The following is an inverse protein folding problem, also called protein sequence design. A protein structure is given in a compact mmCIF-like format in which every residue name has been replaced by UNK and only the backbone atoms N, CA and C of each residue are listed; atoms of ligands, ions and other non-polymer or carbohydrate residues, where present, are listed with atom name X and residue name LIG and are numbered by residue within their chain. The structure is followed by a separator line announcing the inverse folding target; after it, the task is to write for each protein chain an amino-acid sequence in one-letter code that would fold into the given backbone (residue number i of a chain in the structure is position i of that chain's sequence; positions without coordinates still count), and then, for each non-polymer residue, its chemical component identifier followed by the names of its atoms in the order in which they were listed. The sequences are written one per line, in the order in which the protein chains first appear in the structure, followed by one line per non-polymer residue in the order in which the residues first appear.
data_IF_698519226628
#
_entry.id   IF_698519226628
#
_cell.length_a   1.000
_cell.length_b   1.000
_cell.length_c   1.000
_cell.angle_alpha   90.00
_cell.angle_beta   90.00
_cell.angle_gamma   90.00
#
_symmetry.space_group_name_H-M   'P 1'
#
loop_
_entity.id
_entity.type
_entity.pdbx_description
1 polymer ?
#
# COMPACT_ATOMS: atom_id res chain seq x y z
N UNK A 1 39.92 -19.12 30.29
CA UNK A 1 39.12 -18.94 31.77
C UNK A 1 37.61 -18.30 31.09
N UNK A 2 37.58 -17.53 29.63
CA UNK A 2 36.78 -16.31 29.10
C UNK A 2 35.73 -17.29 28.71
N UNK A 3 35.99 -18.40 28.24
CA UNK A 3 34.92 -19.30 27.27
C UNK A 3 33.65 -19.75 28.11
N UNK A 4 33.86 -19.85 29.44
CA UNK A 4 32.84 -20.37 30.19
C UNK A 4 32.25 -19.66 30.85
N UNK A 5 32.26 -18.31 30.59
CA UNK A 5 31.22 -17.10 31.32
C UNK A 5 30.41 -16.82 30.13
N UNK A 6 31.01 -16.94 28.75
CA UNK A 6 30.02 -16.60 27.18
C UNK A 6 28.35 -17.81 27.33
N UNK A 7 29.05 -18.91 27.70
CA UNK A 7 27.87 -19.93 27.70
C UNK A 7 27.28 -19.67 29.09
N UNK A 8 27.84 -19.60 30.17
CA UNK A 8 26.42 -19.19 31.16
C UNK A 8 25.78 -18.10 30.75
N UNK A 9 26.05 -17.00 30.13
CA UNK A 9 25.04 -15.90 29.64
C UNK A 9 24.33 -15.96 28.89
N UNK A 10 24.69 -17.08 27.71
CA UNK A 10 23.68 -17.65 26.89
C UNK A 10 22.39 -18.05 27.01
N UNK A 11 23.12 -19.72 28.08
CA UNK A 11 22.36 -20.36 28.75
C UNK A 11 20.75 -19.50 30.20
N UNK A 12 21.64 -18.51 30.81
CA UNK A 12 20.52 -17.58 31.26
C UNK A 12 19.82 -17.09 30.75
N UNK A 13 20.26 -16.09 29.17
CA UNK A 13 19.26 -15.61 28.17
C UNK A 13 18.23 -16.72 27.83
N UNK A 14 18.53 -17.90 27.46
CA UNK A 14 17.79 -19.08 27.24
C UNK A 14 16.58 -19.74 28.11
N UNK A 15 17.39 -19.46 29.53
CA UNK A 15 16.49 -20.12 30.62
C UNK A 15 15.49 -18.65 31.03
N UNK A 16 15.84 -17.58 30.80
CA UNK A 16 14.95 -16.08 30.52
C UNK A 16 13.72 -16.35 29.52
N UNK A 17 13.67 -16.92 28.03
CA UNK A 17 13.22 -16.58 26.90
C UNK A 17 12.56 -18.21 27.55
N UNK A 18 12.76 -19.43 27.98
CA UNK A 18 12.05 -20.56 28.08
C UNK A 18 11.16 -19.82 29.31
N UNK A 19 10.96 -18.87 30.71
CA UNK A 19 10.51 -18.47 31.29
C UNK A 19 9.47 -17.87 31.06
N UNK A 20 9.90 -16.98 30.08
CA UNK A 20 9.01 -16.41 29.17
C UNK A 20 8.23 -16.44 28.84
N UNK A 21 8.10 -17.81 27.70
CA UNK A 21 7.50 -18.77 27.10
C UNK A 21 6.99 -19.98 28.42
N UNK A 22 5.99 -19.23 28.92
CA UNK A 22 5.36 -20.47 30.54
C UNK A 22 4.19 -21.13 29.58
N UNK A 23 5.19 -22.46 29.83
CA UNK A 23 3.80 -23.66 29.22
C UNK A 23 2.93 -23.07 30.97
N UNK A 24 1.89 -22.79 30.02
CA UNK A 24 1.03 -22.78 31.68
C UNK A 24 -0.29 -21.94 30.76
N UNK A 25 -1.44 -22.96 31.03
CA UNK A 25 -2.64 -23.06 30.38
C UNK A 25 -3.40 -23.01 29.20
N UNK A 26 -3.90 -24.16 28.49
CA UNK A 26 -4.67 -24.35 27.41
C UNK A 26 -6.27 -23.32 27.18
N UNK A 27 -6.21 -22.43 27.48
CA UNK A 27 -7.33 -21.69 27.64
C UNK A 27 -7.61 -20.36 26.76
N UNK A 28 -6.46 -19.91 26.04
CA UNK A 28 -7.05 -18.68 25.13
C UNK A 28 -6.44 -18.53 23.69
N UNK A 29 -7.41 -19.66 23.09
CA UNK A 29 -7.10 -19.32 21.74
C UNK A 29 -8.15 -18.44 21.28
N UNK A 30 -7.98 -17.32 21.20
CA UNK A 30 -9.23 -16.32 20.33
C UNK A 30 -8.68 -15.14 20.76
N UNK A 31 -7.52 -14.40 21.52
CA UNK A 31 -7.32 -13.34 21.83
C UNK A 31 -6.24 -12.94 21.36
N UNK A 32 -5.42 -13.07 20.12
CA UNK A 32 -4.60 -12.76 19.03
C UNK A 32 -5.01 -11.56 18.01
N UNK A 33 -4.34 -10.50 18.06
CA UNK A 33 -4.58 -8.98 17.26
C UNK A 33 -5.12 -9.89 15.66
N UNK A 34 -6.31 -10.21 15.74
CA UNK A 34 -6.49 -10.34 14.46
C UNK A 34 -6.06 -9.06 13.55
N UNK A 35 -4.93 -9.57 12.71
CA UNK A 35 -4.49 -8.57 11.80
C UNK A 35 -5.31 -7.99 10.51
N UNK A 36 -5.93 -6.66 10.67
CA UNK A 36 -6.96 -5.83 9.92
C UNK A 36 -6.58 -5.88 8.49
N UNK A 37 -7.20 -7.11 8.03
CA UNK A 37 -7.14 -7.68 6.05
C UNK A 37 -7.72 -6.66 5.39
N UNK A 38 -8.11 -5.82 5.76
CA UNK A 38 -9.14 -5.01 4.81
C UNK A 38 -8.23 -3.80 4.58
N UNK A 39 -7.09 -3.80 4.82
CA UNK A 39 -5.96 -2.38 3.90
C UNK A 39 -4.60 -3.16 3.90
N UNK A 40 -4.33 -4.22 3.77
CA UNK A 40 -3.54 -5.15 3.34
C UNK A 40 -3.49 -4.93 1.37
N UNK A 41 -2.24 -5.11 0.60
CA UNK A 41 -2.44 -5.86 -0.47
C UNK A 41 -3.03 -7.77 -0.63
N UNK A 42 -3.95 -7.97 -1.43
CA UNK A 42 -4.49 -8.74 -1.25
C UNK A 42 -3.88 -10.29 -1.25
N UNK A 43 -2.42 -9.86 -2.06
CA UNK A 43 -1.90 -10.69 -1.52
C UNK A 43 -1.07 -11.29 -0.41
N UNK A 44 -0.43 -9.95 0.56
CA UNK A 44 -0.19 -10.24 2.50
C UNK A 44 -1.17 -10.60 3.01
N UNK A 45 -2.51 -10.05 2.70
CA UNK A 45 -3.58 -10.83 3.42
C UNK A 45 -3.28 -12.50 3.35
N UNK A 46 -3.60 -13.05 1.87
CA UNK A 46 -3.48 -14.71 1.55
C UNK A 46 -3.00 -15.29 2.10
N UNK A 47 -1.29 -14.64 2.43
CA UNK A 47 0.39 -15.31 2.38
C UNK A 47 0.09 -15.07 4.37
N UNK A 48 -0.56 -14.75 5.09
CA UNK A 48 -0.87 -14.57 6.68
C UNK A 48 -1.51 -16.01 7.05
N UNK A 49 -3.28 -15.63 5.80
CA UNK A 49 -3.47 -17.11 6.24
C UNK A 49 -3.18 -18.23 5.94
N UNK A 50 -2.23 -18.20 4.67
CA UNK A 50 -1.44 -19.67 4.42
C UNK A 50 -0.93 -19.75 5.37
N UNK A 51 0.11 -18.85 6.03
CA UNK A 51 0.94 -19.06 7.19
C UNK A 51 0.36 -19.64 8.61
N UNK A 52 -0.34 -18.89 8.81
CA UNK A 52 -1.49 -19.48 10.25
C UNK A 52 -1.80 -20.76 10.22
N UNK A 53 -2.58 -21.39 9.08
CA UNK A 53 -2.70 -22.18 8.78
C UNK A 53 -1.87 -23.39 8.42
N UNK A 54 -1.00 -23.14 8.30
CA UNK A 54 0.46 -24.16 8.82
C UNK A 54 0.52 -24.21 10.02
N UNK A 55 0.76 -23.04 10.99
CA UNK A 55 1.03 -23.25 11.75
C UNK A 55 0.02 -24.15 12.60
N UNK A 56 -0.91 -23.83 12.07
CA UNK A 56 -2.14 -24.42 13.18
C UNK A 56 -1.68 -26.47 12.98
N UNK A 57 -1.92 -26.46 11.87
CA UNK A 57 -1.11 -27.81 11.46
C UNK A 57 0.59 -28.50 11.96
N UNK A 58 1.16 -27.57 11.62
CA UNK A 58 2.15 -28.04 13.07
C UNK A 58 2.01 -28.09 14.34
N UNK A 59 1.13 -27.20 14.82
CA UNK A 59 0.38 -27.43 16.24
C UNK A 59 -0.15 -29.07 16.85
N UNK A 60 -1.32 -28.88 15.22
CA UNK A 60 -2.02 -30.35 15.42
C UNK A 60 -0.96 -31.53 15.60
N UNK A 61 0.03 -31.21 14.82
CA UNK A 61 1.05 -32.37 14.54
C UNK A 61 1.45 -33.01 16.21
N UNK A 62 2.23 -31.86 16.86
CA UNK A 62 2.59 -31.59 18.47
C UNK A 62 1.87 -32.19 19.10
N UNK A 63 0.26 -31.72 18.88
CA UNK A 63 -0.69 -32.65 19.65
C UNK A 63 -0.39 -34.12 19.65
N UNK A 64 -0.70 -34.13 18.45
CA UNK A 64 -0.62 -35.75 18.10
C UNK A 64 0.83 -36.62 18.24
N UNK A 65 1.80 -36.21 18.56
CA UNK A 65 2.82 -36.57 19.48
C UNK A 65 2.81 -36.88 20.86
N UNK A 66 2.25 -35.62 21.15
CA UNK A 66 1.78 -35.74 23.14
C UNK A 66 0.80 -37.05 23.56
N UNK A 67 0.20 -37.25 22.44
CA UNK A 67 -1.07 -38.03 23.04
C UNK A 67 -0.19 -39.94 23.02
N UNK A 68 -0.75 -40.20 24.32
CA UNK A 68 0.30 -40.97 24.97
C UNK A 68 -0.68 -42.39 24.17
N UNK A 69 0.01 -43.42 23.90
CA UNK A 69 -0.54 -44.45 22.84
C UNK A 69 -1.88 -45.42 23.13
N UNK A 70 -2.32 -45.00 24.37
CA UNK A 70 -3.64 -45.31 25.20
C UNK A 70 -4.51 -44.69 24.84
N UNK A 71 -4.55 -43.41 24.40
CA UNK A 71 -5.57 -42.53 24.15
C UNK A 71 -6.11 -42.87 23.20
N UNK A 72 -7.74 -43.20 22.85
CA UNK A 72 -8.28 -43.78 22.27
C UNK A 72 -8.45 -43.55 20.69
N UNK A 73 -8.61 -44.47 19.97
CA UNK A 73 -8.35 -43.97 18.78
C UNK A 73 -9.15 -42.70 17.51
N UNK A 74 -10.35 -42.22 18.60
CA UNK A 74 -11.13 -41.83 17.77
C UNK A 74 -10.33 -40.35 17.72
N UNK A 75 -9.87 -40.18 18.75
CA UNK A 75 -8.86 -38.90 18.99
C UNK A 75 -7.74 -38.42 18.16
N UNK A 76 -7.14 -39.45 17.76
CA UNK A 76 -6.23 -39.68 16.76
C UNK A 76 -6.63 -39.08 15.35
N UNK A 77 -7.78 -39.94 14.91
CA UNK A 77 -9.00 -39.84 13.99
C UNK A 77 -8.97 -38.32 13.60
N UNK A 78 -9.71 -38.09 14.51
CA UNK A 78 -10.39 -36.21 14.58
C UNK A 78 -9.39 -35.53 13.97
N UNK A 79 -8.14 -35.48 15.11
CA UNK A 79 -7.00 -34.57 14.74
C UNK A 79 -6.41 -34.80 12.84
N UNK A 80 -6.00 -36.12 13.01
CA UNK A 80 -5.91 -36.65 11.43
C UNK A 80 -6.79 -35.94 10.41
N UNK A 81 -8.18 -36.30 10.65
CA UNK A 81 -9.45 -35.60 9.44
C UNK A 81 -9.21 -33.57 9.80
N UNK A 82 -8.87 -33.45 10.93
CA UNK A 82 -8.72 -31.66 10.55
C UNK A 82 -7.36 -31.17 10.13
N UNK A 83 -6.01 -31.92 10.02
CA UNK A 83 -5.44 -32.11 9.09
C UNK A 83 -5.19 -31.81 8.00
N UNK A 84 -6.00 -33.12 7.53
CA UNK A 84 -6.66 -33.61 6.41
C UNK A 84 -7.47 -32.03 5.41
N UNK A 85 -7.96 -31.30 6.59
CA UNK A 85 -9.33 -30.49 5.44
C UNK A 85 -8.04 -29.30 5.79
N UNK A 86 -7.12 -29.02 6.55
CA UNK A 86 -6.30 -27.81 6.52
C UNK A 86 -5.59 -27.91 5.58
N UNK A 87 -5.00 -29.38 4.98
CA UNK A 87 -3.73 -29.19 3.99
C UNK A 87 -4.97 -28.99 2.59
N UNK A 88 -6.11 -29.27 2.73
CA UNK A 88 -6.98 -29.10 1.18
C UNK A 88 -7.21 -27.33 1.08
N UNK A 89 -7.34 -26.83 2.51
CA UNK A 89 -7.25 -25.25 2.82
C UNK A 89 -5.95 -24.66 1.84
N UNK A 90 -5.22 -24.92 2.71
CA UNK A 90 -3.63 -24.52 2.33
C UNK A 90 -3.74 -24.53 0.99
N UNK A 91 -3.38 -25.64 0.58
CA UNK A 91 -3.73 -26.23 -1.29
C UNK A 91 -4.13 -25.41 -1.73
N UNK A 92 -5.48 -25.18 -1.70
CA UNK A 92 -6.23 -24.13 -2.25
C UNK A 92 -5.66 -22.50 -2.24
N UNK A 93 -5.51 -21.90 -0.92
CA UNK A 93 -4.93 -20.65 -0.62
C UNK A 93 -3.82 -20.68 -0.93
N UNK A 94 -2.96 -21.64 -1.40
CA UNK A 94 -1.28 -21.30 -2.05
C UNK A 94 -1.87 -21.33 -3.50
N UNK A 95 -3.08 -21.75 -4.39
CA UNK A 95 -3.46 -21.35 -5.91
C UNK A 95 -3.48 -19.77 -5.65
N UNK A 96 -4.36 -19.35 -4.85
CA UNK A 96 -4.87 -18.32 -4.93
C UNK A 96 -3.50 -16.92 -4.53
N UNK A 97 -2.63 -17.32 -3.53
CA UNK A 97 -1.93 -16.51 -3.40
C UNK A 97 -0.54 -16.60 -5.21
N UNK A 98 -0.62 -17.94 -5.37
CA UNK A 98 0.61 -17.57 -6.63
C UNK A 98 -0.48 -16.46 -7.51
N UNK A 99 -1.33 -16.51 -8.00
CA UNK A 99 -1.96 -15.50 -8.65
C UNK A 99 -1.69 -14.31 -8.24
N UNK A 100 -1.88 -13.97 -6.78
CA UNK A 100 -1.81 -12.41 -6.37
C UNK A 100 -0.59 -12.33 -6.49
N UNK A 101 0.49 -13.09 -6.36
CA UNK A 101 2.15 -13.18 -6.83
C UNK A 101 2.17 -12.93 -7.53
N UNK A 102 1.69 -13.31 -8.64
CA UNK A 102 2.42 -12.95 -10.08
C UNK A 102 1.45 -10.99 -10.44
N UNK A 103 0.63 -11.09 -9.96
CA UNK A 103 -0.46 -9.68 -10.04
C UNK A 103 0.50 -8.69 -9.50
N UNK A 104 0.85 -8.87 -8.04
CA UNK A 104 1.60 -8.10 -7.40
C UNK A 104 3.36 -8.04 -7.58
N UNK A 105 3.80 -8.60 -8.44
CA UNK A 105 5.25 -9.18 -8.70
C UNK A 105 5.87 -9.40 -7.53
N UNK A 106 5.37 -10.31 -6.67
CA UNK A 106 5.98 -10.55 -4.95
C UNK A 106 6.19 -12.17 -5.42
N UNK A 107 6.57 -12.78 -6.01
CA UNK A 107 6.96 -13.90 -6.72
C UNK A 107 8.19 -14.52 -6.15
N UNK A 108 8.76 -13.66 -5.54
CA UNK A 108 10.15 -14.56 -4.52
C UNK A 108 9.58 -14.71 -3.02
N UNK A 109 8.80 -13.56 -2.53
CA UNK A 109 7.88 -13.93 -1.11
C UNK A 109 7.25 -15.07 -1.39
N UNK A 110 6.43 -15.50 -2.55
CA UNK A 110 6.12 -16.50 -2.51
C UNK A 110 6.78 -17.91 -2.54
N UNK A 111 7.82 -17.75 -3.58
CA UNK A 111 8.94 -18.97 -3.36
C UNK A 111 9.06 -19.59 -1.51
N UNK A 112 9.48 -18.38 -1.44
CA UNK A 112 9.75 -18.93 0.38
C UNK A 112 8.30 -19.28 0.92
N UNK A 113 7.13 -18.73 0.82
CA UNK A 113 6.17 -19.78 1.33
C UNK A 113 5.54 -21.14 0.94
N UNK A 114 6.08 -21.22 -0.51
CA UNK A 114 5.69 -22.65 -0.88
C UNK A 114 6.82 -23.36 -0.37
N UNK A 115 8.10 -22.83 -0.03
CA UNK A 115 9.35 -23.39 0.97
C UNK A 115 8.49 -24.11 2.15
N UNK A 116 7.97 -23.06 3.21
CA UNK A 116 7.68 -23.59 4.16
C UNK A 116 6.25 -24.47 3.86
N UNK A 117 5.56 -24.54 3.21
CA UNK A 117 4.54 -25.30 2.85
C UNK A 117 5.27 -26.55 2.23
N UNK A 118 6.36 -27.09 1.35
CA UNK A 118 6.48 -27.84 1.53
C UNK A 118 7.36 -28.87 2.77
N UNK A 119 8.00 -28.43 3.46
CA UNK A 119 8.21 -28.44 4.61
C UNK A 119 7.31 -28.93 5.57
N UNK A 120 6.35 -28.25 5.69
CA UNK A 120 5.35 -28.54 6.25
C UNK A 120 4.18 -30.08 6.16
N UNK A 121 4.07 -30.05 4.53
CA UNK A 121 4.09 -31.41 4.27
C UNK A 121 4.55 -32.75 4.24
N UNK A 122 6.23 -32.19 3.77
CA UNK A 122 6.95 -33.06 4.12
C UNK A 122 6.81 -33.90 5.25
N UNK A 123 7.29 -32.98 6.66
CA UNK A 123 6.89 -33.35 7.79
C UNK A 123 5.81 -33.86 8.41
N UNK A 124 4.59 -33.64 7.67
CA UNK A 124 3.26 -34.63 7.69
C UNK A 124 3.11 -35.90 6.70
N UNK A 125 3.96 -36.41 5.57
CA UNK A 125 4.10 -37.00 4.93
C UNK A 125 4.48 -37.97 5.91
N UNK A 126 5.90 -37.54 6.57
CA UNK A 126 7.39 -38.49 7.55
C UNK A 126 6.15 -39.21 8.19
N UNK A 127 5.33 -38.24 8.75
CA UNK A 127 4.70 -38.68 10.23
C UNK A 127 3.77 -39.75 9.86
N UNK A 128 2.37 -39.26 8.81
CA UNK A 128 1.20 -40.37 8.11
C UNK A 128 1.73 -41.64 7.80
N UNK A 129 2.89 -41.67 6.64
CA UNK A 129 3.43 -42.36 6.35
C UNK A 129 4.01 -44.30 7.13
N UNK A 130 4.32 -43.86 8.02
CA UNK A 130 4.49 -44.38 9.40
C UNK A 130 3.09 -44.94 10.11
N UNK A 131 2.37 -44.56 9.73
CA UNK A 131 1.07 -44.73 10.31
C UNK A 131 0.15 -45.27 9.30
N UNK A 132 0.30 -45.77 7.94
CA UNK A 132 0.49 -46.84 7.43
C UNK A 132 0.97 -48.03 7.14
N UNK A 133 0.91 -48.37 8.70
CA UNK A 133 -0.08 -49.99 8.80
C UNK A 133 -0.82 -50.47 9.65
N UNK A 134 -1.79 -50.26 8.57
CA UNK A 134 -3.40 -51.41 9.11
C UNK A 134 -2.93 -53.31 8.47
N UNK A 135 -2.06 -53.77 9.24
CA UNK A 135 -2.50 -55.60 9.30
C UNK A 135 -3.70 -55.52 8.99
N UNK A 136 -3.95 -55.66 7.78
CA UNK A 136 -4.90 -57.14 7.61
C UNK A 136 -5.29 -57.80 6.06
N UNK A 137 -5.27 -58.96 6.24
CA UNK A 137 -5.53 -59.90 5.33
C UNK A 137 -6.66 -59.49 4.70
N UNK A 138 -6.90 -59.37 3.05
CA UNK A 138 -7.60 -59.27 2.36
C UNK A 138 -7.65 -59.34 0.53
N UNK A 139 -7.83 -60.76 0.03
CA UNK A 139 -7.66 -61.04 -1.22
C UNK A 139 -8.27 -60.62 -2.53
N UNK A 140 -7.81 -59.88 -3.42
CA UNK A 140 -9.08 -59.77 -4.62
C UNK A 140 -8.37 -58.69 -5.43
N UNK A 141 -7.35 -59.65 -7.13
CA UNK A 141 -8.20 -59.89 -8.03
C UNK A 141 -9.04 -58.64 -8.32
N UNK A 142 -8.40 -58.07 -9.20
CA UNK A 142 -8.18 -58.36 -11.26
C UNK A 142 -7.21 -57.52 -11.78
N UNK A 143 -6.01 -58.18 -12.59
CA UNK A 143 -6.17 -58.60 -13.44
C UNK A 143 -5.89 -57.71 -14.74
N UNK A 144 -4.16 -57.91 -14.95
CA UNK A 144 -3.43 -57.38 -16.07
C UNK A 144 -2.39 -57.73 -16.68
N UNK A 145 -2.14 -58.75 -17.45
CA UNK A 145 -0.97 -59.66 -17.47
C UNK A 145 -0.85 -59.14 -19.16
N UNK A 146 0.40 -58.45 -19.77
CA UNK A 146 0.94 -58.90 -21.07
C UNK A 146 2.47 -58.43 -20.99
N UNK A 147 2.50 -59.03 -21.85
CA UNK A 147 4.15 -59.08 -22.67
C UNK A 147 4.90 -57.78 -22.57
N UNK A 148 6.44 -58.12 -21.77
CA UNK A 148 7.45 -57.95 -23.02
C UNK A 148 7.64 -57.10 -24.29
N UNK A 149 8.38 -56.20 -24.26
CA UNK A 149 8.73 -55.15 -25.02
C UNK A 149 9.88 -54.30 -25.07
N UNK A 150 10.90 -54.21 -25.25
CA UNK A 150 11.95 -53.27 -25.10
C UNK A 150 11.92 -52.39 -25.88
N UNK A 151 12.48 -50.82 -25.46
CA UNK A 151 12.55 -49.28 -25.37
C UNK A 151 13.80 -49.17 -24.86
N UNK A 152 14.89 -49.05 -25.30
CA UNK A 152 16.25 -47.74 -24.68
C UNK A 152 15.47 -46.44 -24.94
N UNK A 153 15.36 -45.69 -24.31
CA UNK A 153 15.77 -43.73 -24.19
C UNK A 153 15.74 -43.37 -23.02
N UNK A 154 16.37 -41.93 -22.89
CA UNK A 154 16.01 -41.14 -21.77
C UNK A 154 17.01 -41.40 -20.77
N UNK A 155 18.46 -40.72 -20.51
CA UNK A 155 18.93 -40.21 -19.50
C UNK A 155 18.60 -39.02 -19.35
N UNK A 156 17.66 -38.49 -18.72
CA UNK A 156 18.03 -36.95 -18.11
C UNK A 156 18.43 -37.20 -16.22
N UNK A 157 19.45 -36.31 -15.93
CA UNK A 157 19.63 -36.28 -15.11
C UNK A 157 19.31 -35.40 -14.04
N UNK A 158 18.56 -36.05 -12.70
CA UNK A 158 17.95 -35.74 -12.08
C UNK A 158 19.28 -34.85 -11.02
N UNK A 159 18.99 -33.46 -10.80
CA UNK A 159 20.14 -32.81 -9.49
C UNK A 159 19.69 -33.43 -8.52
N UNK A 160 20.65 -33.95 -8.07
CA UNK A 160 20.60 -34.83 -6.48
C UNK A 160 21.29 -33.80 -5.75
N UNK A 161 20.05 -32.96 -5.22
CA UNK A 161 20.03 -32.09 -3.63
C UNK A 161 19.75 -32.94 -2.81
N UNK A 162 20.86 -34.14 -2.41
CA UNK A 162 21.30 -34.43 -0.98
C UNK A 162 20.89 -33.45 -0.02
N UNK A 163 19.78 -32.98 0.44
CA UNK A 163 19.44 -32.78 1.60
C UNK A 163 18.92 -33.83 2.25
N UNK A 164 20.24 -34.41 3.32
CA UNK A 164 20.16 -35.62 4.04
C UNK A 164 19.15 -36.08 4.91
N UNK A 165 18.25 -36.59 5.03
CA UNK A 165 17.00 -36.88 5.35
C UNK A 165 17.44 -37.22 7.33
N UNK A 166 16.38 -36.23 7.79
CA UNK A 166 16.44 -37.02 9.12
C UNK A 166 15.84 -37.93 9.62
N UNK A 167 16.08 -39.26 10.27
CA UNK A 167 15.44 -40.80 10.72
C UNK A 167 14.31 -40.17 10.63
N UNK A 168 12.98 -41.48 10.95
CA UNK A 168 11.95 -40.93 11.72
C UNK A 168 11.68 -40.89 12.76
N UNK A 169 11.44 -39.50 13.50
CA UNK A 169 11.55 -39.09 14.85
C UNK A 169 12.77 -38.67 15.14
N UNK A 170 13.62 -37.65 14.39
CA UNK A 170 14.38 -36.59 14.32
C UNK A 170 13.99 -35.27 14.16
N UNK A 171 12.55 -34.89 13.40
CA UNK A 171 12.10 -33.68 13.55
C UNK A 171 11.44 -32.86 14.91
N UNK A 172 12.01 -32.00 15.63
CA UNK A 172 11.46 -31.34 16.87
C UNK A 172 11.06 -30.47 15.98
N UNK A 173 9.56 -30.14 15.76
CA UNK A 173 8.55 -28.92 15.34
C UNK A 173 8.78 -27.90 16.10
N UNK A 174 9.54 -27.88 17.65
CA UNK A 174 9.97 -26.90 18.52
C UNK A 174 11.40 -26.17 18.26
N UNK A 175 12.24 -27.08 16.97
CA UNK A 175 13.26 -26.11 16.26
C UNK A 175 13.32 -25.99 15.31
N UNK A 176 12.01 -26.12 14.96
CA UNK A 176 11.65 -25.15 13.37
C UNK A 176 11.71 -23.57 14.02
N UNK A 177 12.90 -23.33 13.90
CA UNK A 177 12.95 -21.23 14.36
C UNK A 177 12.79 -20.92 13.27
N UNK A 178 13.23 -21.15 11.86
CA UNK A 178 12.95 -20.82 10.78
C UNK A 178 11.83 -20.26 10.02
N UNK A 179 10.88 -20.94 10.39
CA UNK A 179 9.31 -20.92 10.14
C UNK A 179 8.44 -19.61 11.47
N UNK A 180 8.90 -20.26 12.85
CA UNK A 180 8.72 -19.20 13.66
C UNK A 180 9.60 -17.95 13.45
N UNK A 181 10.40 -17.67 12.71
CA UNK A 181 11.17 -16.42 12.53
C UNK A 181 10.49 -15.56 11.47
N UNK A 182 10.09 -16.43 10.44
CA UNK A 182 9.37 -16.02 9.04
C UNK A 182 7.81 -15.55 9.57
N UNK A 183 7.24 -16.16 9.99
CA UNK A 183 6.04 -16.01 10.69
C UNK A 183 6.26 -14.67 11.11
N UNK A 184 6.73 -14.75 12.55
CA UNK A 184 7.39 -13.19 13.22
C UNK A 184 7.35 -12.24 12.45
N UNK A 185 8.68 -12.51 11.48
CA UNK A 185 8.58 -11.41 10.20
C UNK A 185 7.66 -10.98 9.30
N UNK A 186 6.94 -11.67 8.93
CA UNK A 186 5.44 -11.53 8.22
C UNK A 186 4.57 -10.52 9.49
N UNK A 187 4.20 -11.13 10.89
CA UNK A 187 3.72 -10.31 11.37
C UNK A 187 4.15 -9.11 11.82
N UNK A 188 5.11 -8.59 11.72
CA UNK A 188 5.97 -7.37 12.15
C UNK A 188 6.28 -6.25 11.27
N UNK A 189 6.30 -6.96 9.53
CA UNK A 189 6.08 -6.58 8.35
C UNK A 189 4.49 -5.50 8.43
N UNK A 190 3.78 -6.24 8.68
CA UNK A 190 1.93 -6.65 8.55
C UNK A 190 1.93 -5.30 9.69
N UNK A 191 2.63 -5.26 11.32
CA UNK A 191 2.55 -4.10 11.45
C UNK A 191 3.40 -2.44 10.95
N UNK A 192 4.00 -2.71 10.43
CA UNK A 192 4.88 -1.71 10.13
C UNK A 192 3.82 -1.28 8.45
N UNK A 193 3.68 -1.63 7.86
CA UNK A 193 2.54 -1.30 7.34
C UNK A 193 1.45 -0.70 7.75
N UNK A 194 0.64 -1.19 8.70
CA UNK A 194 -0.36 -1.10 9.23
C UNK A 194 -0.33 0.77 9.31
N UNK A 195 0.40 1.09 10.08
CA UNK A 195 1.61 2.57 10.43
C UNK A 195 1.71 3.40 9.68
N UNK A 196 1.94 2.81 8.07
CA UNK A 196 2.51 3.65 7.05
C UNK A 196 1.32 3.84 6.41
N UNK A 197 0.28 3.01 6.60
CA UNK A 197 -0.93 3.60 5.69
C UNK A 197 -1.65 4.67 6.41
N UNK A 198 -1.97 4.92 8.03
CA UNK A 198 -2.85 5.38 8.24
C UNK A 198 -2.27 6.92 8.37
N UNK A 199 -0.43 7.07 8.08
CA UNK A 199 0.47 7.80 8.17
C UNK A 199 -0.31 8.88 7.18
N UNK A 200 -0.42 7.80 5.60
CA UNK A 200 -1.08 8.37 4.48
C UNK A 200 -2.21 8.65 4.57
N UNK A 201 -3.21 7.74 4.78
CA UNK A 201 -4.87 7.95 4.97
C UNK A 201 -4.83 9.84 6.11
N UNK A 202 -3.90 9.87 6.66
CA UNK A 202 -3.81 11.21 7.77
C UNK A 202 -3.16 12.84 7.04
N UNK A 203 -2.52 12.01 5.54
CA UNK A 203 -1.58 13.07 5.01
C UNK A 203 -2.67 13.06 3.58
N UNK A 204 -3.67 11.91 3.38
CA UNK A 204 -5.04 12.59 2.08
C UNK A 204 -6.03 13.17 3.17
N UNK A 205 -6.31 12.96 4.05
CA UNK A 205 -7.20 13.93 4.67
C UNK A 205 -6.99 15.69 4.54
N UNK A 206 -5.55 15.44 5.24
CA UNK A 206 -5.51 17.02 5.46
C UNK A 206 -4.98 17.64 3.46
N UNK A 207 -4.97 16.91 2.62
CA UNK A 207 -4.71 17.40 1.01
C UNK A 207 -5.87 17.42 0.60
N UNK A 208 -7.15 16.87 1.04
CA UNK A 208 -8.78 17.17 0.95
C UNK A 208 -8.97 18.52 1.35
N UNK A 209 -8.62 18.44 3.06
CA UNK A 209 -8.93 19.62 3.54
C UNK A 209 -8.44 21.15 3.06
N UNK A 210 -6.93 21.05 2.53
CA UNK A 210 -6.69 21.52 1.88
C UNK A 210 -6.75 22.55 0.56
N UNK A 211 -7.80 21.08 -0.04
CA UNK A 211 -7.98 21.32 -1.78
C UNK A 211 -9.32 21.99 -1.48
N UNK A 212 -9.95 21.64 -0.55
CA UNK A 212 -11.55 22.58 0.03
C UNK A 212 -10.99 24.04 0.02
N UNK A 213 -10.17 24.28 1.00
CA UNK A 213 -9.81 25.74 1.57
C UNK A 213 -9.38 26.21 0.21
N UNK A 214 -9.01 25.57 -0.52
CA UNK A 214 -8.27 26.70 -1.83
C UNK A 214 -9.49 26.74 -2.85
N UNK A 215 -10.28 26.19 -2.72
CA UNK A 215 -11.63 26.32 -3.84
C UNK A 215 -12.15 27.33 -3.36
N UNK A 216 -12.44 27.00 -1.74
CA UNK A 216 -12.83 28.87 -0.96
C UNK A 216 -12.07 29.63 -1.59
N UNK A 217 -10.61 29.52 -1.23
CA UNK A 217 -9.94 31.07 -1.54
C UNK A 217 -10.39 31.66 -2.67
N UNK A 218 -10.23 30.66 -4.01
CA UNK A 218 -10.58 30.71 -5.09
C UNK A 218 -11.61 31.49 -5.46
N UNK A 219 -12.67 31.15 -4.81
CA UNK A 219 -14.35 31.51 -4.69
C UNK A 219 -14.32 33.30 -4.00
N UNK A 220 -13.55 33.35 -3.46
CA UNK A 220 -13.27 35.16 -2.33
C UNK A 220 -12.51 35.32 -3.62
N UNK A 221 -11.15 34.98 -4.39
CA UNK A 221 -10.51 35.86 -5.39
C UNK A 221 -11.21 36.02 -6.52
N UNK A 222 -12.35 35.17 -7.17
CA UNK A 222 -13.17 35.37 -8.45
C UNK A 222 -13.88 36.70 -7.80
N UNK A 223 -14.71 36.95 -7.04
CA UNK A 223 -15.23 37.97 -6.50
C UNK A 223 -14.79 38.68 -6.69
N UNK A 224 -13.26 39.33 -5.78
CA UNK A 224 -12.77 39.80 -5.68
C UNK A 224 -12.00 40.91 -7.17
N UNK A 225 -11.96 39.77 -8.00
CA UNK A 225 -11.69 40.26 -9.34
C UNK A 225 -12.43 41.01 -9.99
N UNK A 226 -14.04 40.08 -9.75
CA UNK A 226 -15.30 41.32 -10.35
C UNK A 226 -15.31 42.45 -9.76
N UNK A 227 -14.68 42.87 -8.51
CA UNK A 227 -14.80 44.18 -7.54
C UNK A 227 -13.70 45.03 -8.51
N UNK A 228 -12.77 44.36 -8.59
CA UNK A 228 -11.51 45.18 -9.29
C UNK A 228 -11.75 45.39 -10.51
N UNK A 229 -12.47 44.79 -11.37
CA UNK A 229 -13.00 45.09 -12.81
C UNK A 229 -13.43 46.36 -12.90
N UNK A 230 -14.83 45.93 -11.94
CA UNK A 230 -15.49 47.21 -11.92
C UNK A 230 -14.91 48.81 -11.62
N UNK A 231 -13.73 48.73 -10.82
CA UNK A 231 -13.10 49.78 -9.97
C UNK A 231 -12.52 50.38 -11.41
N UNK A 232 -11.76 49.35 -12.07
CA UNK A 232 -10.97 49.40 -13.29
C UNK A 232 -12.15 50.68 -14.27
N UNK A 233 -12.75 49.88 -14.66
CA UNK A 233 -13.77 50.31 -15.53
C UNK A 233 -14.36 51.76 -14.93
N UNK A 234 -14.94 51.87 -13.83
CA UNK A 234 -15.04 53.35 -13.01
C UNK A 234 -13.80 54.23 -13.09
N UNK A 235 -12.51 53.70 -12.92
CA UNK A 235 -11.52 54.89 -13.46
C UNK A 235 -11.43 55.13 -14.70
N UNK A 236 -11.34 54.35 -16.03
CA UNK A 236 -11.57 54.25 -17.18
C UNK A 236 -12.98 55.17 -17.60
N UNK A 237 -13.77 55.57 -17.13
CA UNK A 237 -14.68 56.17 -17.79
C UNK A 237 -14.54 57.43 -16.96
N UNK A 238 -14.02 57.68 -15.79
CA UNK A 238 -14.04 59.18 -15.02
C UNK A 238 -12.53 59.44 -15.66
N UNK A 239 -11.69 58.83 -16.64
CA UNK A 239 -10.34 59.25 -16.91
C UNK A 239 -10.98 59.64 -18.48
N UNK A 240 -11.94 59.37 -18.81
CA UNK A 240 -11.97 59.36 -20.52
C UNK A 240 -13.17 60.90 -20.57
N UNK A 241 -13.81 61.09 -19.00
CA UNK A 241 -14.82 62.30 -18.77
C UNK A 241 -13.95 63.75 -18.94
N UNK A 242 -12.83 63.06 -17.59
CA UNK A 242 -11.64 64.00 -17.89
C UNK A 242 -11.33 65.02 -19.11
N UNK A 243 -10.99 63.27 -19.47
CA UNK A 243 -10.42 63.69 -21.08
C UNK A 243 -11.55 64.44 -21.79
N UNK A 244 -12.68 64.54 -21.65
CA UNK A 244 -14.06 65.11 -22.39
C UNK A 244 -13.72 66.70 -22.17
N UNK A 245 -13.46 67.08 -20.70
CA UNK A 245 -13.68 68.21 -19.73
C UNK A 245 -12.63 69.11 -20.03
N UNK A 246 -11.15 68.31 -20.16
CA UNK A 246 -10.31 68.84 -20.89
C UNK A 246 -10.35 69.33 -22.34
N UNK A 247 -10.57 68.91 -23.61
CA UNK A 247 -10.99 68.71 -24.87
C UNK A 247 -12.07 70.14 -24.83
N UNK A 248 -13.14 69.97 -24.05
CA UNK A 248 -13.90 71.00 -24.03
C UNK A 248 -13.47 72.49 -23.53
N UNK A 249 -12.59 72.24 -22.26
CA UNK A 249 -11.87 73.52 -21.65
C UNK A 249 -10.92 74.42 -23.17
N UNK A 250 -10.09 73.16 -23.37
CA UNK A 250 -9.21 73.54 -24.18
C UNK A 250 -10.28 74.66 -25.53
N UNK A 251 -10.80 73.50 -26.00
CA UNK A 251 -12.10 74.45 -27.01
C UNK A 251 -12.52 75.77 -26.99
N UNK A 252 -12.88 75.92 -25.65
CA UNK A 252 -13.70 77.04 -25.22
C UNK A 252 -12.22 78.14 -24.86
N UNK A 253 -11.37 77.57 -24.49
CA UNK A 253 -10.11 78.93 -24.27
C UNK A 253 -9.85 79.24 -26.00
N UNK A 254 -9.81 78.32 -26.87
CA UNK A 254 -9.40 78.99 -28.27
C UNK A 254 -10.32 79.69 -28.68
N UNK A 255 -11.89 79.92 -28.52
CA UNK A 255 -12.60 80.35 -29.32
C UNK A 255 -12.50 81.83 -28.46
N UNK A 256 -12.32 82.14 -27.21
CA UNK A 256 -12.12 83.42 -26.38
C UNK A 256 -10.99 83.80 -27.00
N UNK A 257 -10.04 83.10 -27.34
CA UNK A 257 -9.05 83.80 -28.19
C UNK A 257 -9.24 84.31 -29.36
N UNK A 258 -9.97 83.32 -29.88
CA UNK A 258 -10.45 83.84 -31.56
C UNK A 258 -11.77 85.18 -31.56
N UNK A 259 -11.82 85.64 -30.42
CA UNK A 259 -13.07 86.75 -29.82
C UNK A 259 -11.99 87.80 -29.97
N UNK A 260 -10.96 87.64 -28.91
CA UNK A 260 -9.83 88.69 -28.66
C UNK A 260 -9.14 88.70 -29.79
N UNK A 261 -8.64 88.36 -31.04
CA UNK A 261 -8.28 88.52 -32.36
C UNK A 261 -9.16 89.40 -33.09
N UNK A 262 -10.28 89.08 -33.15
CA UNK A 262 -11.24 89.85 -34.17
C UNK A 262 -11.47 91.09 -33.41
N UNK A 263 -11.98 90.97 -32.23
CA UNK A 263 -11.85 92.43 -31.48
C UNK A 263 -10.59 93.71 -31.55
N UNK A 264 -9.15 92.74 -31.42
CA UNK A 264 -7.95 93.32 -31.72
C UNK A 264 -7.88 93.96 -33.36
N UNK A 265 -8.31 93.45 -34.55
CA UNK A 265 -8.63 93.37 -35.77
C UNK A 265 -9.43 94.78 -35.76
N UNK A 266 -10.53 94.40 -35.01
CA UNK A 266 -11.40 95.70 -35.28
C UNK A 266 -11.16 97.10 -34.81
N UNK A 267 -10.03 97.03 -34.19
CA UNK A 267 -9.41 98.19 -33.33
C UNK A 267 -8.59 98.65 -34.59
N UNK A 268 -7.57 97.85 -34.93
CA UNK A 268 -6.55 98.10 -35.94
C UNK A 268 -7.14 98.86 -37.14
N UNK A 269 -8.15 97.85 -37.38
CA UNK A 269 -8.97 98.44 -38.95
C UNK A 269 -9.63 100.07 -38.41
N UNK A 270 -10.34 100.60 -37.24
CA UNK A 270 -10.57 101.54 -37.03
C UNK A 270 -9.05 102.82 -36.98
N UNK A 271 -7.41 102.24 -36.06
CA UNK A 271 -6.83 103.43 -36.63
C UNK A 271 -6.32 103.45 -37.56
N UNK A 272 -6.42 102.20 -38.72
CA UNK A 272 -5.71 102.32 -40.10
C UNK A 272 -6.78 103.44 -40.62
N UNK A 273 -8.24 103.09 -40.31
CA UNK A 273 -9.27 103.87 -41.31
C UNK A 273 -9.28 105.64 -40.95
N UNK A 274 -8.44 105.55 -38.79
CA UNK A 274 -8.79 107.47 -39.00
C UNK A 274 -7.57 108.06 -39.62
N UNK A 275 -6.19 107.04 -39.61
CA UNK A 275 -5.43 107.58 -40.48
C UNK A 275 -5.67 107.87 -41.55
N UNK A 276 -6.27 106.79 -42.40
CA UNK A 276 -6.85 107.31 -43.74
C UNK A 276 -7.52 108.81 -43.97
N UNK A 277 -8.48 108.82 -43.21
CA UNK A 277 -9.63 109.75 -43.41
C UNK A 277 -8.69 111.32 -43.18
N UNK A 278 -7.71 111.24 -41.84
CA UNK A 278 -6.97 112.49 -41.92
C UNK A 278 -6.26 112.58 -42.82
N UNK A 279 -5.35 111.39 -43.32
CA UNK A 279 -4.10 112.18 -44.45
C UNK A 279 -5.04 112.34 -45.86
N UNK A 280 -6.24 111.80 -46.14
CA UNK A 280 -6.90 111.88 -47.23
C UNK A 280 -7.67 113.41 -47.15
N UNK A 281 -8.10 113.57 -45.64
CA UNK A 281 -8.55 115.32 -45.66
C UNK A 281 -7.78 116.18 -45.69
N UNK A 282 -6.54 115.94 -45.53
CA UNK A 282 -4.88 117.05 -46.23
C UNK A 282 -4.48 117.09 -47.18
N UNK A 283 -5.60 116.51 -48.20
CA UNK A 283 -4.44 115.81 -49.65
C UNK A 283 -5.76 116.82 -50.53
#
# INVERSE_FOLDING_TARGET
MSETASVNVSMRKLKALQSAVGVGNAGRLNDEPKADLSKMTPYQAKQFQVADKMRIIRTLMTELDEIPEGSGPTRRIEINNQIRKEERNISTGMKEARTLALQEQKMSEYEDLQGHFKTTQQLWRARSGVVSSPSDSGPSGYGAMNKSGGGKAGREASIELEAALPAPGGYNIREDGEFAMFFQQTQQNDLAMHKALDRIQQGVQRLAENATLLNQELKIQDVLLDETEKKVDGVHAKMKGLNKTLKETIKKVDNDRLCLYVFCCLILLGLAGGIYYVIKDKN
#
